data_IF_933311642941
#
_entry.id   IF_933311642941
#
_cell.length_a   1.000
_cell.length_b   1.000
_cell.length_c   1.000
_cell.angle_alpha   90.00
_cell.angle_beta   90.00
_cell.angle_gamma   90.00
#
_symmetry.space_group_name_H-M   'P 1'
#
loop_
_entity.id
_entity.type
_entity.pdbx_description
1 polymer ?
#
# COMPACT_ATOMS: atom_id res chain seq x y z
N UNK A 1 18.13 -3.20 11.40
CA UNK A 1 19.35 -4.20 11.53
C UNK A 1 19.68 -4.28 9.82
N UNK A 2 20.35 -4.45 9.11
CA UNK A 2 20.68 -4.89 8.00
C UNK A 2 21.21 -6.21 7.61
N UNK A 3 20.17 -6.61 6.27
CA UNK A 3 20.40 -8.27 5.69
C UNK A 3 21.27 -7.79 5.17
N UNK A 4 21.79 -9.28 5.73
CA UNK A 4 23.80 -10.09 5.19
C UNK A 4 23.05 -10.15 4.06
N UNK A 5 22.54 -10.46 3.37
CA UNK A 5 22.04 -11.14 1.22
C UNK A 5 21.94 -9.98 0.54
N UNK A 6 21.27 -8.87 1.18
CA UNK A 6 20.83 -8.16 -0.08
C UNK A 6 21.72 -6.82 0.48
N UNK A 7 21.84 -6.33 1.90
CA UNK A 7 22.04 -5.14 2.46
C UNK A 7 21.26 -3.82 2.28
N UNK A 8 19.69 -4.49 2.34
CA UNK A 8 18.51 -3.98 2.40
C UNK A 8 18.15 -3.44 4.64
N UNK A 9 17.87 -2.70 4.68
CA UNK A 9 17.70 -2.01 5.88
C UNK A 9 15.97 -2.84 6.44
N UNK A 10 16.00 -3.93 7.47
CA UNK A 10 15.19 -4.15 8.03
C UNK A 10 14.78 -3.52 9.40
N UNK A 11 13.64 -3.51 9.92
CA UNK A 11 13.10 -3.23 11.14
C UNK A 11 13.79 -4.24 12.11
N UNK A 12 14.61 -4.32 13.28
CA UNK A 12 15.00 -4.91 14.47
C UNK A 12 14.17 -6.32 14.40
N UNK A 13 13.08 -6.09 14.43
CA UNK A 13 11.59 -6.96 14.70
C UNK A 13 11.29 -8.02 13.71
N UNK A 14 11.89 -8.24 12.50
CA UNK A 14 11.32 -8.75 11.25
C UNK A 14 12.67 -10.20 11.06
N UNK A 15 11.89 -10.89 10.92
CA UNK A 15 12.29 -12.50 11.12
C UNK A 15 13.15 -12.66 9.69
N UNK A 16 12.75 -11.80 8.37
CA UNK A 16 12.51 -11.82 7.63
C UNK A 16 13.23 -10.42 6.47
N UNK A 17 13.88 -10.32 5.42
CA UNK A 17 14.01 -9.08 4.65
C UNK A 17 13.46 -8.65 3.92
N UNK A 18 12.71 -7.23 4.08
CA UNK A 18 11.76 -6.70 3.48
C UNK A 18 11.80 -5.93 1.66
N UNK A 19 13.26 -6.59 1.77
CA UNK A 19 13.44 -6.21 0.36
C UNK A 19 13.95 -7.05 -0.50
N UNK A 20 14.07 -8.59 0.15
CA UNK A 20 14.88 -9.68 -0.87
C UNK A 20 13.69 -10.91 -0.40
N UNK A 21 13.44 -11.03 0.90
CA UNK A 21 12.08 -11.84 0.92
C UNK A 21 12.86 -13.18 2.14
N UNK A 22 14.41 -12.66 1.85
CA UNK A 22 15.34 -14.14 3.29
C UNK A 22 14.95 -14.03 4.36
N UNK A 23 14.62 -15.08 4.98
CA UNK A 23 14.77 -15.40 6.46
C UNK A 23 15.91 -14.86 6.80
N UNK A 24 16.03 -13.90 7.96
CA UNK A 24 17.13 -13.14 8.87
C UNK A 24 17.32 -13.76 10.19
N UNK A 25 16.54 -14.57 10.27
CA UNK A 25 17.22 -15.41 11.88
C UNK A 25 18.20 -16.56 11.37
N UNK A 26 18.30 -17.35 10.69
CA UNK A 26 19.08 -18.19 9.64
C UNK A 26 20.61 -16.53 9.46
N UNK A 27 21.48 -16.75 10.98
CA UNK A 27 22.99 -16.56 10.57
C UNK A 27 23.59 -16.97 9.41
N UNK A 28 24.50 -15.96 8.94
CA UNK A 28 25.35 -16.73 7.83
C UNK A 28 26.63 -17.12 8.95
N UNK A 29 27.05 -18.52 8.51
CA UNK A 29 28.60 -19.32 9.43
C UNK A 29 29.33 -18.34 9.45
N UNK A 30 29.05 -17.73 10.86
CA UNK A 30 30.66 -16.95 11.01
C UNK A 30 31.92 -16.81 10.37
N UNK A 31 32.40 -15.82 9.98
CA UNK A 31 33.77 -16.13 9.52
C UNK A 31 34.48 -16.07 10.50
N UNK A 32 34.84 -17.10 11.20
CA UNK A 32 36.14 -16.88 12.39
C UNK A 32 37.28 -16.45 12.32
N UNK A 33 37.45 -15.28 13.78
CA UNK A 33 39.57 -14.99 12.98
C UNK A 33 40.05 -15.65 13.67
N UNK A 34 41.32 -15.91 12.85
CA UNK A 34 41.60 -17.47 12.93
C UNK A 34 42.83 -18.00 14.34
N UNK A 35 43.11 -19.52 14.11
CA UNK A 35 44.87 -19.70 14.82
C UNK A 35 45.22 -20.62 13.97
N UNK A 36 46.05 -20.32 13.16
CA UNK A 36 47.52 -21.72 12.66
C UNK A 36 46.92 -22.50 12.61
N UNK A 37 47.81 -23.01 10.86
CA UNK A 37 48.11 -23.75 10.25
C UNK A 37 48.19 -24.22 8.57
N UNK A 38 49.63 -23.65 8.74
CA UNK A 38 50.55 -23.88 7.11
C UNK A 38 49.75 -24.24 5.72
N UNK A 39 50.05 -23.17 4.90
CA UNK A 39 50.58 -23.92 3.29
C UNK A 39 49.58 -24.80 3.15
N UNK A 40 48.83 -24.93 1.44
CA UNK A 40 49.74 -24.01 0.08
C UNK A 40 48.56 -23.67 -0.80
N UNK A 41 49.28 -22.43 -1.62
CA UNK A 41 48.92 -22.56 -3.41
C UNK A 41 47.48 -21.63 -3.57
N UNK A 42 48.22 -19.94 -4.28
CA UNK A 42 47.22 -19.82 -5.42
C UNK A 42 46.44 -18.17 -5.18
N UNK A 43 46.94 -17.37 -5.08
CA UNK A 43 46.48 -15.94 -5.44
C UNK A 43 45.88 -16.03 -6.53
N UNK A 44 44.53 -15.30 -6.75
CA UNK A 44 44.68 -14.07 -7.26
C UNK A 44 44.22 -12.64 -6.57
N UNK A 45 45.21 -11.17 -6.34
CA UNK A 45 44.76 -10.02 -6.64
C UNK A 45 43.65 -9.41 -5.65
N UNK A 46 44.41 -8.48 -4.72
CA UNK A 46 43.78 -7.49 -3.91
C UNK A 46 42.80 -6.39 -5.23
N UNK A 47 41.46 -6.58 -4.66
CA UNK A 47 40.60 -5.37 -4.47
C UNK A 47 40.55 -4.64 -3.00
N UNK A 48 41.25 -3.36 -3.30
CA UNK A 48 41.08 -2.51 -2.21
C UNK A 48 39.82 -2.16 -1.80
N UNK A 49 39.51 -2.22 -1.06
CA UNK A 49 38.12 -1.64 -0.09
C UNK A 49 37.92 -0.43 0.13
N UNK A 50 37.14 0.39 -0.12
CA UNK A 50 37.79 1.90 -0.36
C UNK A 50 37.34 2.16 1.52
N UNK A 51 38.48 3.04 2.10
CA UNK A 51 38.03 3.53 3.13
C UNK A 51 37.28 4.35 3.52
N UNK A 52 36.25 4.41 3.94
CA UNK A 52 35.22 5.43 3.61
C UNK A 52 35.67 6.47 5.32
N UNK A 53 35.95 7.27 5.67
CA UNK A 53 36.36 8.33 6.86
C UNK A 53 34.44 7.95 7.65
N UNK A 54 34.87 8.25 8.90
CA UNK A 54 34.15 8.55 10.12
C UNK A 54 33.17 9.14 9.65
N UNK A 55 31.51 9.09 9.91
CA UNK A 55 30.26 9.65 9.47
C UNK A 55 30.76 11.37 11.04
N UNK A 56 30.35 12.62 10.14
CA UNK A 56 30.72 14.12 10.81
C UNK A 56 29.88 13.99 12.55
N UNK A 57 30.21 14.67 13.22
CA UNK A 57 28.80 14.79 14.64
C UNK A 57 27.92 15.57 13.95
N UNK A 58 26.67 14.60 14.47
CA UNK A 58 25.51 15.28 14.26
C UNK A 58 25.49 16.34 15.03
N UNK A 59 24.89 17.59 14.34
CA UNK A 59 24.75 19.30 15.37
C UNK A 59 22.94 18.96 15.52
N UNK A 60 22.95 19.00 16.88
CA UNK A 60 21.90 19.50 17.52
C UNK A 60 21.08 20.73 16.90
N UNK A 61 19.71 20.80 16.71
CA UNK A 61 18.70 21.76 16.65
C UNK A 61 18.74 22.98 17.74
N UNK A 62 19.30 23.54 17.15
CA UNK A 62 19.13 24.64 18.26
C UNK A 62 17.54 24.88 18.53
N UNK A 63 16.96 25.26 19.81
CA UNK A 63 16.09 25.39 20.37
C UNK A 63 15.65 26.70 20.11
N UNK A 64 14.52 27.14 19.74
CA UNK A 64 14.17 28.59 19.56
C UNK A 64 14.02 28.97 21.12
N UNK A 65 14.37 30.39 20.92
CA UNK A 65 13.98 31.08 22.26
C UNK A 65 12.79 31.86 22.47
N UNK A 66 12.64 31.85 24.31
CA UNK A 66 11.51 31.63 24.38
C UNK A 66 10.61 33.38 24.40
N UNK A 67 9.74 33.58 24.43
CA UNK A 67 8.99 34.85 24.20
C UNK A 67 8.97 35.27 25.24
N UNK A 68 9.07 37.00 24.98
CA UNK A 68 8.48 38.14 26.23
C UNK A 68 7.11 37.76 26.43
N UNK A 69 6.11 38.58 27.29
CA UNK A 69 4.94 38.70 27.85
C UNK A 69 4.18 40.23 26.75
N UNK A 70 3.03 40.06 25.68
CA UNK A 70 2.44 41.16 26.02
C UNK A 70 1.89 41.63 26.89
N UNK A 71 1.94 42.65 26.89
CA UNK A 71 1.13 44.05 27.98
C UNK A 71 -0.32 44.07 27.82
N UNK A 72 -1.38 44.46 28.80
CA UNK A 72 -2.83 44.59 28.63
C UNK A 72 -2.93 45.83 28.23
N UNK A 73 -4.10 45.83 27.25
CA UNK A 73 -5.11 47.14 27.57
C UNK A 73 -4.90 48.61 26.65
N UNK A 74 -6.10 49.30 26.39
CA UNK A 74 -7.41 48.94 26.44
C UNK A 74 -8.35 49.08 25.25
N UNK A 75 -9.70 49.07 25.76
CA UNK A 75 -10.84 49.35 24.77
C UNK A 75 -11.02 50.89 24.48
N UNK A 76 -11.75 50.80 22.97
CA UNK A 76 -12.74 51.56 22.65
C UNK A 76 -14.17 51.26 21.84
N UNK A 77 -15.04 51.90 22.09
CA UNK A 77 -16.15 51.36 21.29
C UNK A 77 -17.22 51.52 20.54
N UNK A 78 -17.86 50.92 19.50
CA UNK A 78 -19.01 51.32 18.92
C UNK A 78 -19.24 50.21 17.51
N UNK A 79 -19.82 49.45 17.47
CA UNK A 79 -21.91 49.66 18.28
C UNK A 79 -23.26 48.96 16.76
N UNK A 80 -23.40 48.28 17.39
CA UNK A 80 -24.32 47.34 16.47
C UNK A 80 -24.95 46.28 15.84
N UNK A 81 -25.21 45.49 15.64
CA UNK A 81 -26.69 44.88 16.02
C UNK A 81 -26.59 43.23 16.80
N UNK A 82 -27.08 42.65 17.18
CA UNK A 82 -28.82 42.62 18.06
C UNK A 82 -28.88 41.02 17.04
N UNK A 83 -28.43 39.94 18.03
CA UNK A 83 -29.42 38.46 17.36
C UNK A 83 -28.83 37.72 18.78
N UNK A 84 -29.96 37.41 19.67
CA UNK A 84 -30.31 36.92 20.74
C UNK A 84 -30.26 35.22 20.81
N UNK A 85 -29.16 34.57 21.03
CA UNK A 85 -29.40 33.12 21.76
C UNK A 85 -29.06 32.96 23.36
N UNK A 86 -29.87 32.28 23.53
CA UNK A 86 -29.80 31.87 25.41
C UNK A 86 -28.70 30.94 25.54
N UNK A 87 -27.85 31.03 26.59
CA UNK A 87 -26.99 30.02 27.35
C UNK A 87 -27.34 28.96 27.50
N UNK A 88 -27.54 27.75 26.91
CA UNK A 88 -27.29 26.10 28.02
C UNK A 88 -27.03 26.58 29.19
N UNK A 89 -27.77 25.80 30.00
CA UNK A 89 -27.56 25.65 31.67
C UNK A 89 -26.84 24.13 32.00
N UNK A 90 -26.02 24.03 32.64
CA UNK A 90 -24.79 22.88 32.61
C UNK A 90 -25.82 21.93 33.86
N UNK A 91 -26.15 20.41 33.19
CA UNK A 91 -27.38 19.73 34.46
C UNK A 91 -26.07 19.01 35.13
N UNK A 92 -25.93 18.48 36.22
CA UNK A 92 -25.28 17.74 37.02
C UNK A 92 -25.49 16.46 36.80
N UNK A 93 -23.77 15.86 36.85
CA UNK A 93 -23.83 14.31 36.94
C UNK A 93 -24.65 13.51 37.80
N UNK A 94 -25.49 12.16 37.68
CA UNK A 94 -26.11 11.27 38.36
C UNK A 94 -25.15 9.95 38.11
N UNK A 95 -25.08 9.13 39.09
CA UNK A 95 -24.03 8.21 39.53
C UNK A 95 -24.98 6.82 39.00
N UNK A 96 -24.74 6.67 38.06
CA UNK A 96 -25.26 4.95 37.55
C UNK A 96 -25.61 3.93 39.17
N UNK A 97 -26.42 3.56 39.54
CA UNK A 97 -26.86 2.75 40.41
C UNK A 97 -26.75 0.88 39.88
N UNK A 98 -26.14 0.00 40.17
CA UNK A 98 -26.13 -1.01 40.34
C UNK A 98 -27.66 -2.08 40.22
N UNK A 99 -28.28 -2.42 38.98
CA UNK A 99 -29.43 -3.03 39.24
C UNK A 99 -29.00 -4.45 39.31
N UNK A 100 -29.45 -4.93 40.58
CA UNK A 100 -29.79 -6.74 41.02
C UNK A 100 -30.45 -7.44 39.87
N UNK A 101 -29.85 -8.67 40.00
CA UNK A 101 -30.25 -9.84 39.03
C UNK A 101 -31.57 -10.35 39.76
N UNK A 102 -32.37 -10.86 39.61
CA UNK A 102 -33.25 -11.96 40.00
C UNK A 102 -32.53 -13.47 39.83
N UNK A 103 -32.62 -14.37 40.30
CA UNK A 103 -32.52 -15.88 40.65
C UNK A 103 -32.95 -16.63 39.44
N UNK A 104 -32.75 -17.73 38.92
CA UNK A 104 -33.37 -18.99 38.30
C UNK A 104 -34.14 -19.60 39.11
N UNK A 105 -35.11 -20.20 38.27
CA UNK A 105 -35.84 -21.25 38.55
C UNK A 105 -34.92 -22.86 37.49
N UNK A 106 -34.44 -23.17 37.61
CA UNK A 106 -33.64 -24.93 37.43
C UNK A 106 -34.95 -25.69 37.22
N UNK A 107 -35.23 -25.93 35.39
CA UNK A 107 -35.91 -27.94 35.62
C UNK A 107 -35.49 -27.94 34.12
N UNK A 108 -34.98 -29.32 34.61
CA UNK A 108 -34.28 -30.05 33.79
C UNK A 108 -35.63 -30.33 32.95
N UNK A 109 -35.26 -30.09 31.15
CA UNK A 109 -35.79 -31.17 30.39
C UNK A 109 -35.38 -31.13 29.32
N UNK A 110 -35.20 -32.71 28.63
CA UNK A 110 -34.04 -33.47 27.54
C UNK A 110 -34.44 -32.32 26.09
N UNK A 111 -33.60 -31.89 25.43
CA UNK A 111 -33.35 -31.80 23.90
C UNK A 111 -32.88 -32.64 23.16
N UNK A 112 -34.56 -33.27 22.93
CA UNK A 112 -34.41 -34.14 21.65
C UNK A 112 -34.43 -33.12 20.27
N UNK A 113 -32.98 -33.63 19.80
CA UNK A 113 -32.63 -32.93 18.77
C UNK A 113 -33.40 -32.96 17.61
N UNK A 114 -34.41 -32.10 17.29
CA UNK A 114 -35.33 -31.74 16.16
C UNK A 114 -33.99 -31.89 15.01
N UNK A 115 -33.91 -32.68 13.84
CA UNK A 115 -33.75 -31.91 11.94
C UNK A 115 -34.73 -31.34 11.95
N UNK A 116 -33.67 -29.87 12.17
CA UNK A 116 -34.67 -28.74 11.02
C UNK A 116 -34.65 -29.27 9.10
N UNK A 117 -35.60 -29.67 9.16
CA UNK A 117 -35.61 -29.93 7.44
C UNK A 117 -35.09 -28.80 6.44
N UNK A 118 -34.32 -29.19 6.00
CA UNK A 118 -33.75 -28.02 5.08
C UNK A 118 -34.65 -27.24 4.01
N UNK A 119 -34.70 -26.31 4.21
CA UNK A 119 -35.52 -25.57 3.20
C UNK A 119 -34.90 -25.71 1.94
N UNK A 120 -35.81 -25.50 0.59
CA UNK A 120 -35.10 -25.99 -0.37
C UNK A 120 -34.40 -24.96 -0.68
N UNK A 121 -32.69 -25.11 -1.36
CA UNK A 121 -31.91 -24.28 -1.89
C UNK A 121 -32.83 -23.71 -2.77
N UNK A 122 -32.55 -22.41 -3.34
CA UNK A 122 -32.94 -21.69 -4.26
C UNK A 122 -31.84 -22.12 -5.18
N UNK A 123 -32.39 -22.24 -6.45
CA UNK A 123 -31.54 -22.60 -7.69
C UNK A 123 -30.05 -21.42 -7.91
N UNK A 124 -29.31 -21.82 -7.22
CA UNK A 124 -27.81 -21.12 -7.74
C UNK A 124 -27.93 -20.26 -8.93
N UNK A 125 -28.39 -18.93 -9.16
CA UNK A 125 -28.17 -18.46 -9.99
C UNK A 125 -26.63 -18.52 -10.95
N UNK A 126 -26.53 -18.51 -11.85
CA UNK A 126 -25.08 -18.77 -12.19
C UNK A 126 -23.84 -17.36 -12.17
N UNK A 127 -23.21 -17.37 -11.45
CA UNK A 127 -22.87 -16.29 -11.27
C UNK A 127 -22.01 -15.72 -12.85
N UNK A 128 -22.15 -14.58 -13.61
CA UNK A 128 -22.05 -14.39 -15.03
C UNK A 128 -20.75 -14.78 -14.91
N UNK A 129 -20.40 -15.32 -16.39
CA UNK A 129 -19.22 -16.27 -16.78
C UNK A 129 -18.08 -15.08 -17.01
N UNK A 130 -17.86 -14.71 -16.03
CA UNK A 130 -16.15 -13.58 -16.59
C UNK A 130 -15.54 -13.91 -17.63
N UNK A 131 -14.91 -13.40 -18.70
CA UNK A 131 -14.69 -13.52 -19.96
C UNK A 131 -13.22 -14.56 -20.07
N UNK A 132 -12.74 -15.30 -20.47
CA UNK A 132 -11.65 -16.17 -19.96
C UNK A 132 -10.77 -15.38 -20.74
N UNK A 133 -9.89 -15.39 -19.64
CA UNK A 133 -8.53 -14.81 -20.00
C UNK A 133 -7.99 -15.37 -21.14
N UNK A 134 -7.39 -14.52 -22.40
CA UNK A 134 -6.08 -14.82 -23.19
C UNK A 134 -5.29 -15.31 -22.52
N UNK A 135 -5.09 -17.16 -23.14
CA UNK A 135 -4.39 -17.43 -23.01
C UNK A 135 -2.68 -16.93 -23.07
N UNK A 136 -1.37 -16.92 -22.55
CA UNK A 136 -1.02 -17.12 -21.30
C UNK A 136 -1.30 -15.69 -20.47
N UNK A 137 -2.04 -15.98 -19.12
CA UNK A 137 -2.20 -14.63 -18.13
C UNK A 137 -1.79 -15.61 -16.70
N UNK A 138 -1.27 -15.12 -15.81
CA UNK A 138 -0.47 -13.40 -16.25
C UNK A 138 -0.19 -13.18 -17.00
N UNK A 139 0.69 -12.06 -17.85
CA UNK A 139 1.51 -12.05 -19.21
C UNK A 139 2.86 -11.86 -18.35
N UNK A 140 3.59 -12.55 -19.27
CA UNK A 140 4.85 -12.61 -18.97
C UNK A 140 6.50 -11.51 -19.56
N UNK A 141 5.61 -11.20 -20.89
CA UNK A 141 6.72 -10.24 -21.67
C UNK A 141 5.31 -8.95 -22.16
N UNK A 142 6.16 -8.23 -22.81
CA UNK A 142 5.26 -6.86 -23.36
C UNK A 142 4.60 -7.04 -24.58
N UNK A 143 5.07 -8.36 -24.83
CA UNK A 143 4.23 -8.72 -26.48
C UNK A 143 3.19 -9.00 -26.02
N UNK A 144 3.05 -10.13 -25.07
CA UNK A 144 1.76 -11.12 -24.26
C UNK A 144 0.83 -9.41 -24.19
N UNK A 145 1.24 -8.42 -22.79
CA UNK A 145 0.90 -7.37 -22.49
C UNK A 145 0.25 -6.00 -23.83
N UNK A 146 0.78 -6.48 -25.16
CA UNK A 146 0.01 -5.46 -25.93
C UNK A 146 -0.96 -6.52 -26.62
N UNK A 147 -1.00 -7.53 -26.18
CA UNK A 147 -2.32 -8.39 -26.76
C UNK A 147 -3.55 -8.72 -26.19
N UNK A 148 -3.16 -8.23 -24.87
CA UNK A 148 -4.18 -8.06 -23.83
C UNK A 148 -5.14 -6.64 -24.06
N UNK A 149 -4.50 -5.95 -24.51
CA UNK A 149 -5.24 -4.36 -24.81
C UNK A 149 -6.25 -4.56 -25.16
N UNK A 150 -6.65 -5.31 -26.72
CA UNK A 150 -7.40 -5.92 -27.31
C UNK A 150 -9.03 -6.07 -26.24
N UNK A 151 -9.19 -6.61 -25.31
CA UNK A 151 -9.77 -6.61 -24.19
C UNK A 151 -10.01 -5.90 -23.43
N UNK A 152 -9.66 -4.63 -23.21
CA UNK A 152 -9.53 -3.64 -22.43
C UNK A 152 -11.05 -3.19 -22.52
N UNK A 153 -11.58 -2.33 -21.38
CA UNK A 153 -12.87 -1.69 -20.81
C UNK A 153 -12.64 -0.33 -21.37
N UNK A 154 -14.05 -0.22 -21.81
CA UNK A 154 -14.12 1.59 -21.57
C UNK A 154 -13.86 2.21 -20.25
N UNK A 155 -13.33 3.24 -20.20
CA UNK A 155 -12.84 4.04 -19.08
C UNK A 155 -13.45 5.81 -19.33
N UNK A 156 -13.58 5.75 -17.70
CA UNK A 156 -13.56 7.28 -18.06
C UNK A 156 -12.64 8.80 -17.11
N UNK A 157 -11.56 9.23 -17.74
CA UNK A 157 -10.83 10.02 -17.23
C UNK A 157 -11.78 10.81 -15.57
N UNK A 158 -11.12 10.41 -14.76
CA UNK A 158 -11.43 11.66 -13.40
C UNK A 158 -10.66 12.72 -12.99
N UNK A 159 -9.39 12.77 -12.92
CA UNK A 159 -8.50 13.74 -12.49
C UNK A 159 -6.96 13.28 -12.99
N UNK A 160 -6.55 14.29 -12.61
CA UNK A 160 -5.04 14.12 -13.03
C UNK A 160 -4.30 14.82 -11.83
N UNK A 161 -3.09 14.31 -11.01
CA UNK A 161 -2.24 14.73 -10.47
C UNK A 161 -0.66 14.49 -10.84
N UNK A 162 0.32 15.83 -10.12
CA UNK A 162 1.73 15.52 -10.15
C UNK A 162 2.25 14.86 -9.11
N UNK A 163 3.06 14.03 -9.13
CA UNK A 163 3.81 13.40 -7.43
C UNK A 163 4.79 14.22 -7.82
N UNK A 164 5.57 13.65 -6.69
CA UNK A 164 6.89 14.18 -6.59
C UNK A 164 7.65 13.92 -7.89
N UNK A 165 8.53 14.98 -7.91
CA UNK A 165 9.38 14.52 -8.77
C UNK A 165 9.06 14.90 -10.81
N UNK A 166 9.01 14.09 -11.57
CA UNK A 166 8.65 13.89 -12.67
C UNK A 166 7.85 12.65 -12.72
N UNK A 167 6.93 12.60 -11.72
CA UNK A 167 6.04 11.37 -11.68
C UNK A 167 4.40 12.00 -11.91
N UNK A 168 3.58 11.36 -12.19
CA UNK A 168 1.93 12.13 -12.96
C UNK A 168 1.37 10.84 -12.37
N UNK A 169 0.19 11.09 -12.18
CA UNK A 169 -0.73 10.31 -11.38
C UNK A 169 -2.23 10.34 -12.42
N UNK A 170 -2.79 9.36 -12.75
CA UNK A 170 -4.34 9.40 -13.63
C UNK A 170 -4.95 8.55 -12.96
N UNK A 171 -5.97 9.27 -12.65
CA UNK A 171 -7.41 8.12 -12.42
C UNK A 171 -8.12 8.48 -13.10
N UNK A 172 -8.64 7.12 -13.35
CA UNK A 172 -9.38 6.25 -14.38
C UNK A 172 -10.50 5.54 -13.67
N UNK A 173 -11.77 6.06 -13.87
CA UNK A 173 -12.69 5.08 -13.82
C UNK A 173 -13.47 3.74 -14.68
N UNK A 174 -13.66 2.50 -14.10
CA UNK A 174 -14.14 1.55 -15.14
C UNK A 174 -14.89 0.38 -14.30
N UNK A 175 -15.49 -0.10 -14.99
CA UNK A 175 -16.76 -1.43 -14.72
C UNK A 175 -15.63 -2.20 -13.71
N UNK A 176 -16.23 -2.51 -12.62
CA UNK A 176 -15.45 -3.81 -12.12
C UNK A 176 -15.65 -5.15 -13.25
N UNK A 177 -14.67 -6.07 -13.14
CA UNK A 177 -14.20 -6.89 -14.29
C UNK A 177 -13.14 -7.91 -14.04
N UNK A 178 -12.55 -8.60 -14.81
CA UNK A 178 -11.89 -9.87 -14.60
C UNK A 178 -10.52 -9.02 -14.29
N UNK A 179 -9.53 -10.09 -13.56
CA UNK A 179 -8.21 -9.50 -13.28
C UNK A 179 -7.31 -8.90 -14.58
N UNK A 180 -7.37 -10.16 -15.80
CA UNK A 180 -6.68 -9.41 -16.95
C UNK A 180 -7.35 -8.09 -17.80
N UNK A 181 -8.90 -8.13 -17.69
CA UNK A 181 -9.32 -7.24 -18.36
C UNK A 181 -8.94 -5.61 -17.20
N UNK A 182 -8.02 -6.14 -16.10
CA UNK A 182 -8.44 -4.50 -15.15
C UNK A 182 -6.43 -4.38 -15.84
N UNK A 183 -5.92 -5.24 -15.87
CA UNK A 183 -4.50 -4.95 -16.68
C UNK A 183 -4.79 -4.84 -18.02
N UNK A 184 -5.46 -5.20 -18.65
CA UNK A 184 -5.73 -4.62 -20.30
C UNK A 184 -5.73 -3.13 -19.83
N UNK A 185 -6.94 -2.44 -19.28
CA UNK A 185 -7.21 -1.64 -19.00
C UNK A 185 -6.55 -0.44 -18.84
N UNK A 186 -6.02 -0.96 -17.91
CA UNK A 186 -4.70 0.32 -17.23
C UNK A 186 -3.75 0.30 -18.11
N UNK A 187 -3.23 -0.29 -18.87
CA UNK A 187 -2.16 -0.87 -20.02
C UNK A 187 -2.82 -0.01 -21.33
N UNK A 188 -3.85 0.01 -21.50
CA UNK A 188 -4.75 1.02 -22.59
C UNK A 188 -4.49 2.13 -22.16
N UNK A 189 -4.96 2.79 -20.74
CA UNK A 189 -4.62 4.13 -20.57
C UNK A 189 -3.70 4.29 -20.48
N UNK A 190 -2.42 3.72 -19.97
CA UNK A 190 -0.98 4.46 -19.71
C UNK A 190 -0.84 5.02 -21.12
N UNK A 191 -1.17 3.65 -22.65
CA UNK A 191 -0.44 4.01 -24.04
C UNK A 191 -1.20 5.71 -24.32
N UNK A 192 -2.24 5.98 -23.45
CA UNK A 192 -3.17 7.08 -23.83
C UNK A 192 -2.11 8.17 -23.30
N UNK A 193 -2.22 8.25 -21.84
CA UNK A 193 -1.65 9.36 -21.00
C UNK A 193 -0.04 9.43 -20.68
N UNK A 194 0.59 8.75 -21.71
CA UNK A 194 1.89 8.43 -21.43
C UNK A 194 2.86 9.68 -22.26
N UNK A 195 3.35 10.36 -21.15
CA UNK A 195 4.14 11.62 -21.49
C UNK A 195 5.67 11.52 -21.58
N UNK A 196 6.38 11.51 -22.23
CA UNK A 196 8.10 11.57 -22.13
C UNK A 196 8.50 12.62 -20.78
N UNK A 197 8.00 13.49 -20.49
CA UNK A 197 8.37 14.73 -19.73
C UNK A 197 8.21 14.01 -18.43
N UNK A 198 7.78 13.01 -17.85
CA UNK A 198 7.79 12.17 -16.78
C UNK A 198 8.95 10.97 -17.12
N UNK A 199 9.21 10.70 -15.63
CA UNK A 199 9.99 9.53 -15.33
C UNK A 199 9.11 8.09 -14.99
N UNK A 200 7.92 8.80 -14.17
CA UNK A 200 7.05 7.92 -13.75
C UNK A 200 5.83 8.79 -14.00
N UNK A 201 4.74 7.06 -14.92
CA UNK A 201 3.54 7.86 -15.11
C UNK A 201 2.56 6.30 -13.82
N UNK A 202 1.22 6.53 -13.15
CA UNK A 202 0.46 5.64 -12.27
C UNK A 202 -0.72 6.26 -12.60
N UNK A 203 -1.31 4.85 -13.62
CA UNK A 203 -2.65 4.77 -13.74
C UNK A 203 -3.50 4.36 -12.61
N UNK A 204 -4.31 4.88 -12.02
CA UNK A 204 -4.91 4.40 -10.63
C UNK A 204 -6.58 3.97 -10.95
N UNK A 205 -7.00 3.09 -11.47
CA UNK A 205 -8.44 2.79 -11.05
C UNK A 205 -9.35 3.32 -9.61
N UNK A 206 -10.24 3.93 -10.05
CA UNK A 206 -11.21 4.41 -8.83
C UNK A 206 -12.87 3.89 -9.17
N UNK A 207 -13.51 3.25 -8.21
CA UNK A 207 -14.82 3.07 -8.19
C UNK A 207 -15.65 4.28 -7.43
N UNK A 208 -16.47 4.70 -8.45
CA UNK A 208 -17.42 5.97 -8.51
C UNK A 208 -18.20 5.65 -6.91
N UNK A 209 -17.83 4.97 -6.42
CA UNK A 209 -19.20 4.59 -4.81
C UNK A 209 -18.53 5.61 -3.69
N UNK A 210 -19.02 6.54 -3.74
CA UNK A 210 -19.07 7.49 -1.99
C UNK A 210 -17.54 7.53 -1.93
N UNK A 211 -16.73 8.44 -2.20
CA UNK A 211 -16.17 9.40 -0.89
C UNK A 211 -15.78 8.63 0.27
N UNK A 212 -15.36 7.64 -0.01
CA UNK A 212 -14.69 6.77 1.20
C UNK A 212 -12.86 7.23 1.11
N UNK A 213 -12.39 8.02 2.18
CA UNK A 213 -10.64 7.99 2.39
C UNK A 213 -10.22 7.01 2.16
N UNK A 214 -10.27 5.93 1.70
CA UNK A 214 -9.82 4.67 1.34
C UNK A 214 -10.49 3.86 -0.34
N UNK A 215 -10.79 5.06 -0.95
CA UNK A 215 -11.71 4.29 -2.24
C UNK A 215 -11.24 4.02 -3.37
N UNK A 216 -9.95 4.20 -3.06
CA UNK A 216 -8.66 3.47 -3.95
C UNK A 216 -8.43 1.81 -3.69
N UNK A 217 -8.71 0.76 -4.75
CA UNK A 217 -8.24 0.97 -5.79
C UNK A 217 -8.87 -0.25 -6.80
N UNK A 218 -9.48 0.07 -7.93
CA UNK A 218 -9.89 -0.85 -8.86
C UNK A 218 -8.47 -1.29 -9.60
N UNK A 219 -7.46 -1.75 -9.06
CA UNK A 219 -6.39 -1.68 -9.54
C UNK A 219 -5.43 -0.48 -9.67
N UNK A 220 -3.90 -0.72 -10.00
CA UNK A 220 -3.02 0.10 -10.01
C UNK A 220 -1.64 -0.27 -11.21
N UNK A 221 -1.50 1.07 -12.39
CA UNK A 221 -0.39 0.47 -12.82
C UNK A 221 0.84 1.15 -12.47
N UNK A 222 2.13 1.51 -12.13
CA UNK A 222 3.19 2.49 -12.19
C UNK A 222 4.37 1.38 -13.29
N UNK A 223 4.14 2.83 -13.69
CA UNK A 223 5.26 2.67 -15.24
C UNK A 223 6.45 3.81 -14.98
N UNK A 224 7.72 3.21 -14.86
CA UNK A 224 8.46 3.69 -15.18
C UNK A 224 9.48 3.69 -16.09
N UNK A 225 10.24 4.74 -16.75
CA UNK A 225 10.98 4.71 -17.99
C UNK A 225 12.34 4.36 -17.98
N UNK A 226 13.06 4.62 -16.45
CA UNK A 226 14.52 4.92 -16.36
C UNK A 226 14.64 4.71 -15.18
N UNK A 227 14.64 2.84 -14.86
CA UNK A 227 15.00 2.08 -14.11
C UNK A 227 16.58 1.32 -14.27
N UNK A 228 17.09 1.78 -13.30
CA UNK A 228 18.40 1.22 -13.59
C UNK A 228 18.80 0.14 -12.69
N UNK A 229 19.28 -0.63 -13.55
CA UNK A 229 19.37 -2.29 -12.99
C UNK A 229 21.46 -2.59 -13.39
N UNK A 230 21.78 -2.21 -12.94
CA UNK A 230 23.36 -2.04 -13.26
C UNK A 230 23.77 -0.97 -14.36
N UNK A 231 24.16 -1.53 -15.02
CA UNK A 231 24.55 -0.38 -16.66
C UNK A 231 23.53 -0.46 -17.14
N UNK A 232 22.27 -1.14 -17.02
CA UNK A 232 21.26 -0.51 -18.21
C UNK A 232 20.08 0.25 -17.23
N UNK A 233 19.11 0.89 -18.55
CA UNK A 233 18.46 1.39 -17.90
C UNK A 233 17.35 0.95 -19.04
N UNK A 234 16.42 0.51 -17.94
CA UNK A 234 14.82 -0.46 -18.54
C UNK A 234 13.98 0.40 -18.08
N UNK A 235 12.99 -0.02 -19.11
CA UNK A 235 11.53 0.54 -18.41
C UNK A 235 10.63 -0.64 -17.11
N UNK A 236 10.19 -0.23 -16.81
CA UNK A 236 9.59 -0.91 -15.81
C UNK A 236 7.55 -0.86 -15.62
N UNK A 237 7.07 -1.68 -15.86
CA UNK A 237 5.75 -1.83 -15.86
C UNK A 237 4.90 -2.80 -14.22
N UNK A 238 4.56 -2.48 -13.41
CA UNK A 238 3.97 -2.84 -12.09
C UNK A 238 2.62 -2.87 -11.74
N UNK A 239 2.11 -3.99 -12.25
CA UNK A 239 0.69 -4.16 -12.02
C UNK A 239 0.04 -4.55 -10.86
N UNK A 240 -0.71 -3.67 -10.22
CA UNK A 240 -1.63 -4.37 -8.70
C UNK A 240 -3.05 -4.13 -9.07
N UNK A 241 -3.65 -5.75 -9.17
CA UNK A 241 -5.35 -5.72 -9.06
C UNK A 241 -5.46 -5.84 -7.65
N UNK A 242 -6.95 -5.19 -7.88
CA UNK A 242 -8.01 -4.63 -6.77
C UNK A 242 -7.05 -3.85 -6.13
N UNK A 243 -7.07 -4.21 -4.46
CA UNK A 243 -6.79 -3.46 -3.79
C UNK A 243 -5.18 -3.31 -3.09
N UNK A 244 -4.76 -4.67 -3.83
CA UNK A 244 -3.47 -5.45 -3.34
C UNK A 244 -3.48 -6.33 -2.14
N UNK A 245 -4.56 -6.18 -1.08
CA UNK A 245 -4.49 -6.49 -0.21
C UNK A 245 -5.61 -7.94 -0.26
N UNK A 246 -6.51 -8.19 -1.35
CA UNK A 246 -7.17 -9.88 -1.63
C UNK A 246 -6.44 -10.66 -1.80
N UNK A 247 -6.41 -11.60 -1.39
CA UNK A 247 -5.97 -12.60 -1.76
C UNK A 247 -5.99 -13.24 -3.08
N UNK A 248 -6.78 -13.05 -4.04
CA UNK A 248 -6.69 -12.80 -5.32
C UNK A 248 -5.46 -12.13 -5.74
N UNK A 249 -5.66 -10.46 -5.33
CA UNK A 249 -4.70 -9.43 -5.79
C UNK A 249 -3.78 -10.09 -6.34
N UNK A 250 -3.50 -9.87 -7.71
CA UNK A 250 -2.04 -10.10 -8.57
C UNK A 250 -1.46 -8.94 -8.40
N UNK A 251 0.08 -9.05 -8.43
CA UNK A 251 0.94 -8.17 -8.89
C UNK A 251 1.97 -8.59 -9.90
N UNK A 252 1.45 -7.78 -10.44
CA UNK A 252 2.29 -8.40 -12.41
C UNK A 252 3.88 -7.44 -12.65
N UNK A 253 5.16 -7.73 -12.74
CA UNK A 253 6.32 -6.93 -12.73
C UNK A 253 6.36 -7.24 -14.29
N UNK A 254 6.65 -6.60 -15.31
CA UNK A 254 7.47 -6.66 -16.71
C UNK A 254 8.43 -5.58 -16.94
N UNK A 255 9.64 -5.84 -17.26
CA UNK A 255 10.63 -4.83 -17.69
C UNK A 255 11.09 -4.94 -19.24
N UNK A 256 11.41 -4.03 -19.63
CA UNK A 256 11.44 -3.90 -21.32
C UNK A 256 13.07 -2.93 -21.36
#
# INVERSE_FOLDING_TARGET
MRCPYCGGLNPDQLNYCINCGRDLTRQPPAQQPGSGGQRTGNTPSLIQQPVYPPPPPVQRPLQPPPMAPANQRPAHSTGRTGTTMPPSNPQPYRPAQPQQQPPAPANATAVRRQKKASTPEAPIEPKPAVPDAPAPFPPRSITHLKQLEQGALDYTFTSEEKGYGKKRIIHISYRHCAPWQQVATLFHALNAYDAEKFDTVVIQGIQNEQNDLYSFNNGQLTFDRNVHLGSQILKRYVFETENGLVIDALRIILTE
#
